data_IF_721395045210
#
_entry.id   IF_721395045210
#
_cell.length_a   1.000
_cell.length_b   1.000
_cell.length_c   1.000
_cell.angle_alpha   90.00
_cell.angle_beta   90.00
_cell.angle_gamma   90.00
#
_symmetry.space_group_name_H-M   'P 1'
#
loop_
_entity.id
_entity.type
_entity.pdbx_description
1 polymer ?
#
# COMPACT_ATOMS: atom_id res chain seq x y z
N UNK A 1 -2.21 19.74 -22.57
CA UNK A 1 -1.73 19.38 -21.65
C UNK A 1 -1.17 18.71 -20.44
N UNK A 2 -0.34 17.72 -20.44
CA UNK A 2 -0.18 16.34 -19.45
C UNK A 2 0.35 16.87 -18.15
N UNK A 3 -0.08 16.66 -16.81
CA UNK A 3 0.26 17.59 -16.03
C UNK A 3 1.00 16.42 -16.07
N UNK A 4 2.81 16.60 -15.71
CA UNK A 4 3.41 15.93 -15.15
C UNK A 4 3.81 15.55 -13.86
N UNK A 5 4.12 14.73 -13.03
CA UNK A 5 4.39 14.59 -11.78
C UNK A 5 6.04 15.77 -11.71
N UNK A 6 5.73 16.32 -10.45
CA UNK A 6 6.80 16.42 -9.95
C UNK A 6 7.59 15.97 -9.40
N UNK A 7 8.86 16.32 -9.38
CA UNK A 7 9.87 15.54 -8.61
C UNK A 7 9.78 15.71 -6.94
N UNK A 8 10.41 14.68 -5.99
CA UNK A 8 10.07 15.01 -4.43
C UNK A 8 11.14 15.76 -4.06
N UNK A 9 10.83 16.58 -3.35
CA UNK A 9 11.71 17.32 -2.55
C UNK A 9 11.30 16.85 -1.21
N UNK A 10 12.93 17.03 -0.35
CA UNK A 10 12.98 17.47 1.32
C UNK A 10 12.02 18.11 1.56
N UNK A 11 11.89 19.74 1.59
CA UNK A 11 11.27 20.38 1.51
C UNK A 11 9.27 20.10 2.12
N UNK A 12 9.20 18.77 1.59
CA UNK A 12 7.85 18.03 1.69
C UNK A 12 7.74 17.70 3.48
N UNK A 13 9.33 17.21 3.81
CA UNK A 13 9.58 16.99 5.39
C UNK A 13 9.68 18.29 6.32
N UNK A 14 9.08 19.11 6.43
CA UNK A 14 9.16 20.08 7.07
C UNK A 14 9.27 19.94 8.77
N UNK A 15 10.10 19.93 9.03
CA UNK A 15 10.54 19.93 10.38
C UNK A 15 9.25 20.75 11.76
N UNK A 16 8.69 19.80 12.59
CA UNK A 16 7.18 20.71 13.38
C UNK A 16 6.32 20.48 12.44
N UNK A 17 5.83 20.03 11.11
CA UNK A 17 4.91 19.99 10.26
C UNK A 17 4.14 18.70 10.44
N UNK A 18 3.19 18.47 11.17
CA UNK A 18 2.98 16.73 10.93
C UNK A 18 2.43 16.51 9.81
N UNK A 19 2.14 15.48 8.99
CA UNK A 19 1.57 14.81 7.79
C UNK A 19 -0.07 15.62 7.87
N UNK A 20 -0.45 15.44 6.90
CA UNK A 20 -2.38 15.88 7.18
C UNK A 20 -3.19 14.76 7.18
N UNK A 21 -2.72 13.76 7.24
CA UNK A 21 -3.29 11.76 8.23
C UNK A 21 -2.68 11.81 9.19
N UNK A 22 -2.21 12.83 10.26
CA UNK A 22 -1.71 12.71 11.29
C UNK A 22 -2.51 12.29 12.51
N UNK A 23 -2.64 11.58 13.00
CA UNK A 23 -3.83 10.94 14.07
C UNK A 23 -4.00 11.80 15.31
N UNK A 24 -2.81 12.79 15.20
CA UNK A 24 -3.00 13.96 15.77
C UNK A 24 -3.47 15.49 16.21
N UNK A 25 -3.97 15.51 14.77
CA UNK A 25 -5.26 16.49 14.40
C UNK A 25 -6.28 16.01 14.64
N UNK A 26 -7.02 16.83 15.15
CA UNK A 26 -8.75 16.00 15.47
C UNK A 26 -9.68 16.55 14.30
N UNK A 27 -8.83 17.19 13.31
CA UNK A 27 -10.03 17.82 12.01
C UNK A 27 -8.53 17.35 11.33
N UNK A 28 -9.51 17.49 9.91
CA UNK A 28 -9.06 17.33 8.39
C UNK A 28 -8.69 18.75 7.89
N UNK A 29 -8.47 18.82 6.22
CA UNK A 29 -7.85 20.10 6.09
C UNK A 29 -9.27 21.01 5.46
N UNK A 30 -10.18 20.45 5.69
CA UNK A 30 -11.61 21.06 5.40
C UNK A 30 -12.26 21.87 7.17
N UNK A 31 -11.51 21.01 7.77
CA UNK A 31 -12.19 21.92 9.24
C UNK A 31 -13.09 20.59 9.91
N UNK A 32 -13.59 19.38 9.09
CA UNK A 32 -14.26 18.76 9.81
C UNK A 32 -13.79 17.87 11.01
N UNK A 33 -14.08 17.10 11.93
CA UNK A 33 -13.38 16.44 12.87
C UNK A 33 -14.11 14.97 12.56
N UNK A 34 -12.62 14.14 12.58
CA UNK A 34 -12.52 13.04 11.83
C UNK A 34 -13.01 12.32 13.22
N UNK A 35 -13.84 10.90 12.31
CA UNK A 35 -14.87 10.07 12.79
C UNK A 35 -16.92 10.73 12.48
N UNK A 36 -16.81 11.87 11.88
CA UNK A 36 -17.80 12.12 11.80
C UNK A 36 -18.70 11.66 10.61
N UNK A 37 -19.31 11.67 10.00
CA UNK A 37 -20.28 10.75 8.68
C UNK A 37 -19.67 11.82 7.13
N UNK A 38 -19.98 12.71 7.86
CA UNK A 38 -19.33 13.96 6.88
C UNK A 38 -17.71 14.04 6.69
N UNK A 39 -17.47 13.63 7.25
CA UNK A 39 -15.64 13.50 7.21
C UNK A 39 -14.95 12.15 6.53
N UNK A 40 -16.16 10.84 5.80
CA UNK A 40 -15.80 9.94 5.56
C UNK A 40 -16.83 9.88 4.39
N UNK A 41 -15.96 8.65 3.25
CA UNK A 41 -16.07 8.49 2.28
C UNK A 41 -16.16 6.97 2.20
N UNK A 42 -17.15 5.87 2.09
CA UNK A 42 -17.36 4.53 3.36
C UNK A 42 -16.76 4.80 4.57
N UNK A 43 -15.90 3.60 4.58
CA UNK A 43 -14.85 3.65 5.54
C UNK A 43 -13.56 4.23 5.56
N UNK A 44 -13.60 5.39 4.71
CA UNK A 44 -12.16 6.22 4.67
C UNK A 44 -12.51 7.09 5.43
N UNK A 45 -11.72 7.87 5.66
CA UNK A 45 -11.62 9.06 6.36
C UNK A 45 -11.03 10.10 5.22
N UNK A 46 -11.76 10.87 4.97
CA UNK A 46 -11.35 12.63 3.74
C UNK A 46 -10.64 13.33 4.38
N UNK A 47 -9.16 13.19 3.94
CA UNK A 47 -7.97 14.00 4.97
C UNK A 47 -8.09 14.90 3.88
N UNK A 48 -8.00 15.19 2.61
CA UNK A 48 -8.31 16.22 1.65
C UNK A 48 -8.93 15.74 0.49
N UNK A 49 -10.16 16.91 0.53
CA UNK A 49 -11.36 16.67 -0.01
C UNK A 49 -10.84 15.90 -1.73
N UNK A 50 -11.32 15.17 -2.08
CA UNK A 50 -11.29 14.53 -3.45
C UNK A 50 -9.78 14.44 -3.83
N UNK A 51 -9.02 14.14 -3.19
CA UNK A 51 -7.54 14.03 -3.41
C UNK A 51 -7.02 12.75 -2.42
N UNK A 52 -7.53 12.88 -1.42
CA UNK A 52 -6.70 12.16 -0.26
C UNK A 52 -7.22 11.46 0.83
N UNK A 53 -7.44 10.31 0.78
CA UNK A 53 -8.15 9.51 1.60
C UNK A 53 -7.45 8.10 2.60
N UNK A 54 -7.62 8.20 3.64
CA UNK A 54 -6.65 7.14 5.06
C UNK A 54 -8.05 6.07 5.25
N UNK A 55 -7.52 5.05 5.40
CA UNK A 55 -7.96 3.75 6.34
C UNK A 55 -6.91 3.19 7.44
N UNK A 56 -7.55 2.81 8.39
CA UNK A 56 -6.44 2.31 9.47
C UNK A 56 -7.26 1.06 10.32
N UNK A 57 -6.77 0.04 10.01
CA UNK A 57 -6.34 -0.62 11.29
C UNK A 57 -6.61 -0.11 12.74
N UNK A 58 -6.43 -1.41 13.57
CA UNK A 58 -6.83 -1.16 15.09
C UNK A 58 -5.20 -2.28 15.48
N UNK A 59 -4.56 -2.84 14.54
CA UNK A 59 -3.47 -3.65 14.92
C UNK A 59 -2.07 -3.60 14.36
N UNK A 60 -1.35 -2.76 15.10
CA UNK A 60 0.12 -2.70 15.09
C UNK A 60 1.05 -4.19 14.81
N UNK A 61 1.94 -4.20 14.03
CA UNK A 61 2.65 -5.93 14.39
C UNK A 61 3.28 -5.82 15.57
N UNK A 62 3.63 -4.71 16.24
CA UNK A 62 4.25 -4.75 17.47
C UNK A 62 3.37 -5.34 18.56
N UNK A 63 1.65 -5.39 18.47
CA UNK A 63 0.60 -5.33 19.45
C UNK A 63 1.53 -6.98 19.94
N UNK A 64 0.87 -6.75 21.46
CA UNK A 64 1.26 -8.36 22.41
C UNK A 64 -0.15 -9.63 21.81
N UNK A 65 -0.43 -8.98 21.47
CA UNK A 65 -1.37 -10.75 20.47
C UNK A 65 -0.46 -11.56 19.79
N UNK A 66 0.70 -10.84 19.23
CA UNK A 66 1.57 -11.79 18.38
C UNK A 66 3.24 -12.00 19.20
N UNK A 67 3.32 -13.14 19.17
CA UNK A 67 4.38 -13.69 19.38
C UNK A 67 5.80 -12.90 19.93
N UNK A 68 6.63 -12.31 20.86
CA UNK A 68 7.55 -11.59 21.32
C UNK A 68 8.89 -11.75 19.45
N UNK A 69 9.06 -12.91 19.69
CA UNK A 69 10.22 -13.13 18.37
C UNK A 69 9.81 -12.70 16.81
N UNK A 70 8.27 -12.17 16.63
CA UNK A 70 7.77 -11.84 15.77
C UNK A 70 7.78 -10.54 15.63
N UNK A 71 7.38 -9.45 16.30
CA UNK A 71 7.28 -8.36 16.92
C UNK A 71 8.26 -7.13 16.15
N UNK A 72 7.84 -6.50 14.92
CA UNK A 72 8.73 -5.10 14.28
C UNK A 72 9.66 -5.91 12.91
N UNK A 73 9.32 -7.68 12.90
CA UNK A 73 9.69 -8.22 11.97
C UNK A 73 9.38 -8.65 10.69
N UNK A 74 7.92 -8.58 11.00
CA UNK A 74 6.44 -9.10 10.08
C UNK A 74 6.50 -8.52 9.13
N UNK A 75 6.86 -7.24 8.89
CA UNK A 75 6.70 -6.17 8.01
C UNK A 75 6.60 -6.50 6.60
N UNK A 76 7.68 -7.08 6.04
CA UNK A 76 7.52 -7.21 4.42
C UNK A 76 7.01 -8.38 4.16
N UNK A 77 6.34 -9.37 5.16
CA UNK A 77 5.75 -9.99 4.69
C UNK A 77 3.95 -9.44 4.75
N UNK A 78 3.78 -8.75 5.90
CA UNK A 78 2.84 -7.67 6.11
C UNK A 78 2.30 -6.85 4.39
N UNK A 79 3.59 -6.59 3.63
CA UNK A 79 3.55 -5.57 2.16
C UNK A 79 2.76 -6.47 1.26
N UNK A 80 3.58 -7.76 1.37
CA UNK A 80 2.86 -9.23 0.48
C UNK A 80 1.61 -9.02 0.54
N UNK A 81 1.23 -9.30 1.16
CA UNK A 81 -0.30 -9.82 1.58
C UNK A 81 -1.28 -8.62 1.89
N UNK A 82 -0.84 -7.02 1.54
CA UNK A 82 -1.00 -6.14 1.76
C UNK A 82 -1.49 -5.80 0.07
N UNK A 83 -0.44 -6.27 -0.70
CA UNK A 83 -0.54 -6.60 -2.27
C UNK A 83 -1.70 -7.65 -2.98
N UNK A 84 -1.39 -8.76 -1.88
CA UNK A 84 -2.53 -9.78 -1.75
C UNK A 84 -3.85 -9.93 -2.41
N UNK A 85 -4.42 -8.59 -1.14
CA UNK A 85 -5.55 -8.11 -0.45
C UNK A 85 -5.90 -7.50 -2.07
N UNK A 86 -5.05 -6.77 -2.80
CA UNK A 86 -5.31 -5.79 -3.50
C UNK A 86 -5.38 -5.85 -4.67
N UNK A 87 -5.48 -7.72 -5.10
CA UNK A 87 -5.81 -8.14 -6.08
C UNK A 87 -7.31 -8.82 -6.14
N UNK A 88 -7.41 -8.82 -5.36
CA UNK A 88 -8.76 -9.25 -5.26
C UNK A 88 -9.97 -8.50 -5.12
N UNK A 89 -9.82 -7.73 -4.10
CA UNK A 89 -11.08 -6.98 -3.32
C UNK A 89 -10.24 -5.58 -3.85
N UNK A 90 -12.20 -5.05 -4.15
CA UNK A 90 -12.03 -3.41 -4.58
C UNK A 90 -11.68 -2.39 -3.57
N UNK A 91 -10.36 -1.55 -3.73
CA UNK A 91 -9.91 -0.62 -3.24
C UNK A 91 -10.87 0.22 -1.90
N UNK A 92 -11.84 0.75 -2.90
CA UNK A 92 -12.76 1.34 -2.15
C UNK A 92 -13.71 1.03 -1.10
N UNK A 93 -14.07 -0.79 -1.08
CA UNK A 93 -14.64 -1.47 0.11
C UNK A 93 -13.58 -2.15 0.78
N UNK A 94 -12.33 -1.36 0.72
CA UNK A 94 -11.50 -2.23 2.78
C UNK A 94 -12.04 -1.21 3.59
N UNK A 95 -11.79 -2.19 4.64
CA UNK A 95 -12.44 -1.72 5.98
C UNK A 95 -11.32 -2.19 7.31
N UNK A 96 -11.35 -1.71 8.05
CA UNK A 96 -10.16 -1.53 9.19
C UNK A 96 -9.92 -3.33 9.34
N UNK A 97 -11.28 -3.83 9.26
CA UNK A 97 -11.01 -5.59 9.72
C UNK A 97 -10.27 -6.26 8.35
N UNK A 98 -10.26 -5.90 7.58
CA UNK A 98 -9.69 -6.35 6.44
C UNK A 98 -8.11 -5.65 6.48
N UNK A 99 -7.69 -4.54 7.27
CA UNK A 99 -6.68 -4.01 7.36
C UNK A 99 -5.92 -5.13 8.56
N UNK A 100 -6.88 -5.65 10.03
CA UNK A 100 -6.16 -5.83 10.91
C UNK A 100 -6.40 -7.67 10.22
N UNK A 101 -6.72 -8.19 9.08
CA UNK A 101 -6.85 -9.47 8.57
C UNK A 101 -5.41 -9.77 8.01
N UNK A 102 -4.90 -8.47 7.16
CA UNK A 102 -3.75 -8.64 6.66
C UNK A 102 -2.53 -8.85 7.24
N UNK A 103 -2.78 -7.65 8.86
CA UNK A 103 -1.91 -7.82 9.99
C UNK A 103 -1.47 -9.06 10.22
N UNK A 104 -2.72 -9.61 10.24
CA UNK A 104 -2.21 -11.57 11.27
C UNK A 104 -2.25 -11.80 10.41
N UNK A 105 -2.87 -12.15 8.99
CA UNK A 105 -2.36 -13.24 7.94
C UNK A 105 -0.68 -13.17 7.52
N UNK A 106 0.31 -11.43 7.13
CA UNK A 106 1.40 -11.11 7.23
C UNK A 106 2.36 -11.60 8.07
N UNK A 107 1.60 -12.21 9.23
CA UNK A 107 2.57 -12.40 9.96
C UNK A 107 2.58 -13.95 10.25
N UNK A 108 1.48 -14.41 9.69
CA UNK A 108 1.96 -16.33 10.01
C UNK A 108 2.54 -16.42 8.59
N UNK A 109 2.31 -15.59 7.08
CA UNK A 109 3.47 -16.16 6.65
C UNK A 109 4.78 -15.83 6.87
N UNK A 110 5.05 -14.34 7.74
CA UNK A 110 6.18 -14.58 8.11
C UNK A 110 7.19 -15.67 8.94
N UNK A 111 5.83 -16.27 10.15
CA UNK A 111 6.23 -17.42 10.47
C UNK A 111 6.99 -18.31 9.72
N UNK A 112 6.15 -18.76 8.84
CA UNK A 112 5.78 -19.83 7.79
C UNK A 112 7.22 -19.51 6.86
N UNK A 113 7.45 -18.31 6.44
CA UNK A 113 8.96 -18.00 5.41
C UNK A 113 10.12 -18.07 6.52
N UNK A 114 10.58 -17.85 7.50
CA UNK A 114 11.22 -17.90 9.44
C UNK A 114 11.00 -19.18 9.72
N UNK A 115 10.31 -20.49 9.37
CA UNK A 115 10.54 -21.50 9.24
C UNK A 115 11.88 -22.10 9.15
N UNK A 116 12.37 -21.73 7.88
CA UNK A 116 13.43 -22.93 7.31
C UNK A 116 14.75 -21.94 7.63
N UNK A 117 14.85 -20.59 8.26
CA UNK A 117 16.03 -19.89 8.87
C UNK A 117 16.49 -20.72 10.33
N UNK A 118 17.83 -21.27 9.90
CA UNK A 118 18.10 -21.49 10.74
C UNK A 118 19.37 -20.81 11.75
N UNK A 119 19.58 -19.47 11.25
CA UNK A 119 20.38 -18.93 11.85
C UNK A 119 19.88 -17.61 12.56
N UNK A 120 19.97 -17.40 14.29
CA UNK A 120 19.54 -17.07 15.17
C UNK A 120 19.69 -15.39 14.28
N UNK A 121 20.63 -15.07 14.02
CA UNK A 121 20.64 -13.24 13.89
C UNK A 121 20.73 -13.08 12.87
N UNK A 122 19.65 -13.52 12.21
CA UNK A 122 19.98 -13.48 10.25
C UNK A 122 18.71 -12.71 10.01
N UNK A 123 19.26 -11.25 9.03
CA UNK A 123 18.64 -9.89 8.79
C UNK A 123 17.46 -10.90 7.55
N UNK A 124 16.34 -10.69 8.07
CA UNK A 124 15.59 -11.21 6.59
C UNK A 124 14.43 -9.82 5.94
N UNK A 125 14.85 -10.81 4.60
CA UNK A 125 14.70 -9.51 3.68
C UNK A 125 13.27 -10.34 2.23
N UNK A 126 12.68 -9.87 1.52
CA UNK A 126 11.93 -10.20 0.54
C UNK A 126 12.52 -11.80 -0.08
N UNK A 127 14.02 -12.08 0.04
CA UNK A 127 13.89 -13.25 -0.75
C UNK A 127 13.73 -14.65 0.02
N UNK A 128 13.90 -13.77 1.48
CA UNK A 128 13.55 -15.11 2.49
C UNK A 128 11.92 -15.39 2.40
N UNK A 129 10.94 -14.90 1.76
CA UNK A 129 9.36 -15.13 1.50
C UNK A 129 9.06 -16.35 1.16
N UNK A 130 8.42 -17.52 1.57
CA UNK A 130 8.09 -18.39 0.67
C UNK A 130 7.12 -18.02 -0.32
N UNK A 131 7.25 -18.54 -1.76
CA UNK A 131 6.45 -18.07 -3.06
C UNK A 131 4.92 -18.57 -2.31
N UNK A 132 4.14 -19.41 -1.79
CA UNK A 132 3.07 -19.29 -0.79
C UNK A 132 2.46 -18.23 0.09
N UNK A 133 1.70 -18.05 0.38
CA UNK A 133 1.53 -16.95 0.79
C UNK A 133 -0.22 -17.18 0.95
N UNK A 134 -0.87 -16.81 1.80
CA UNK A 134 -2.28 -17.23 2.14
C UNK A 134 -2.71 -15.20 2.88
N UNK A 135 -4.18 -15.20 2.13
CA UNK A 135 -4.97 -13.98 3.08
C UNK A 135 -6.21 -15.06 3.58
N UNK A 136 -6.36 -15.28 4.74
CA UNK A 136 -7.26 -16.17 4.67
C UNK A 136 -7.31 -17.64 4.75
N UNK A 137 -8.33 -17.77 3.94
CA UNK A 137 -8.40 -19.22 3.25
C UNK A 137 -8.28 -18.73 1.63
N UNK A 138 -7.52 -18.17 1.02
CA UNK A 138 -7.21 -17.37 -0.20
C UNK A 138 -5.69 -17.28 -0.68
N UNK A 139 -5.52 -18.72 -1.36
CA UNK A 139 -4.14 -19.17 -1.41
C UNK A 139 -3.14 -18.63 -2.86
N UNK A 140 -2.28 -18.18 -3.02
CA UNK A 140 -1.87 -17.13 -3.63
C UNK A 140 -0.33 -17.99 -3.77
N UNK A 141 0.53 -17.85 -5.28
CA UNK A 141 2.05 -18.44 -5.54
C UNK A 141 2.07 -16.49 -5.79
N UNK A 142 3.42 -15.98 -5.06
CA UNK A 142 3.56 -14.85 -5.09
C UNK A 142 5.21 -15.40 -5.80
N UNK A 143 5.39 -13.84 -6.70
CA UNK A 143 6.70 -13.56 -7.45
C UNK A 143 7.26 -12.25 -7.37
N UNK A 144 8.04 -12.09 -6.36
CA UNK A 144 8.76 -10.69 -5.94
C UNK A 144 10.27 -10.96 -6.84
N UNK A 145 9.92 -9.60 -7.45
CA UNK A 145 11.42 -9.28 -8.19
C UNK A 145 12.14 -7.91 -8.08
N UNK A 146 13.12 -7.61 -8.24
CA UNK A 146 13.68 -5.97 -7.82
C UNK A 146 13.23 -5.58 -9.26
N UNK A 147 12.63 -4.39 -9.47
CA UNK A 147 12.57 -4.12 -10.92
C UNK A 147 13.28 -2.78 -11.06
N UNK A 148 13.18 -1.96 -9.93
CA UNK A 148 14.07 -0.57 -10.46
C UNK A 148 14.62 -0.12 -9.21
N UNK A 149 15.76 0.89 -9.38
CA UNK A 149 15.94 1.92 -7.96
C UNK A 149 16.45 2.91 -8.44
N UNK A 150 16.85 4.29 -7.28
CA UNK A 150 17.46 5.01 -7.78
C UNK A 150 17.55 5.69 -6.12
N UNK A 151 18.05 7.41 -6.41
CA UNK A 151 18.35 8.29 -5.15
C UNK A 151 16.97 8.99 -4.74
N UNK A 152 16.81 9.10 -3.79
CA UNK A 152 16.05 9.85 -3.56
C UNK A 152 16.46 11.12 -3.47
N UNK A 153 15.63 12.34 -4.32
CA UNK A 153 15.89 13.81 -4.03
C UNK A 153 17.05 14.30 -4.81
N UNK A 154 17.93 13.44 -6.00
CA UNK A 154 18.40 13.67 -6.96
C UNK A 154 17.72 14.17 -7.89
N UNK A 155 18.42 15.31 -9.19
CA UNK A 155 18.06 15.29 -10.38
C UNK A 155 18.58 13.93 -11.26
N UNK A 156 17.22 13.36 -11.71
CA UNK A 156 17.42 12.52 -12.65
C UNK A 156 18.34 12.34 -13.63
N UNK A 157 19.15 11.51 -13.75
CA UNK A 157 20.14 11.18 -14.97
C UNK A 157 19.80 9.91 -15.73
N UNK A 158 20.47 10.04 -17.48
CA UNK A 158 20.05 8.73 -17.78
C UNK A 158 20.31 7.80 -17.38
N UNK A 159 20.78 6.88 -16.53
CA UNK A 159 21.40 6.20 -15.56
C UNK A 159 20.85 5.84 -14.31
N UNK A 160 20.11 7.05 -13.60
CA UNK A 160 19.59 7.14 -12.40
C UNK A 160 18.14 7.84 -12.18
N UNK A 161 17.26 7.15 -11.93
CA UNK A 161 15.97 7.70 -11.28
C UNK A 161 16.16 8.14 -10.19
N UNK A 162 14.93 9.11 -9.88
CA UNK A 162 14.82 9.72 -8.93
C UNK A 162 13.62 8.94 -8.56
N UNK A 163 12.64 8.70 -7.43
CA UNK A 163 11.61 8.45 -6.86
C UNK A 163 10.23 8.42 -7.75
N UNK A 164 10.07 9.85 -8.29
CA UNK A 164 9.52 10.20 -9.25
C UNK A 164 9.08 9.41 -10.67
N UNK A 165 10.51 9.71 -11.03
CA UNK A 165 10.54 8.86 -12.87
C UNK A 165 10.40 7.32 -12.04
N UNK A 166 11.30 6.34 -11.21
CA UNK A 166 11.22 5.31 -10.29
C UNK A 166 9.59 4.64 -10.48
N UNK A 167 8.61 5.70 -10.27
CA UNK A 167 7.22 5.09 -9.63
C UNK A 167 6.52 5.58 -11.18
N UNK A 168 6.72 6.39 -12.03
CA UNK A 168 6.41 6.71 -13.30
C UNK A 168 6.64 5.25 -14.05
N UNK A 169 7.84 4.76 -14.30
CA UNK A 169 8.36 3.83 -15.05
C UNK A 169 7.44 2.74 -14.16
N UNK A 170 7.22 2.20 -13.05
CA UNK A 170 7.04 1.31 -11.89
C UNK A 170 5.40 1.15 -12.60
N UNK A 171 4.61 2.20 -12.37
CA UNK A 171 3.24 1.65 -12.66
C UNK A 171 2.99 1.44 -14.15
N UNK A 172 3.67 2.01 -15.00
CA UNK A 172 3.51 2.04 -16.81
C UNK A 172 3.80 0.28 -17.13
N UNK A 173 4.22 -0.96 -16.03
CA UNK A 173 4.62 -2.11 -16.23
C UNK A 173 4.01 -2.68 -15.39
N UNK A 174 3.62 -2.43 -13.71
CA UNK A 174 3.32 -2.96 -12.65
C UNK A 174 2.14 -2.74 -12.07
N UNK A 175 1.59 -3.16 -11.13
CA UNK A 175 -0.01 -2.93 -10.86
C UNK A 175 0.60 -2.85 -9.39
N UNK A 176 1.59 -3.75 -8.34
CA UNK A 176 1.74 -3.69 -7.16
C UNK A 176 3.07 -4.29 -7.00
N UNK A 177 3.78 -3.30 -6.00
CA UNK A 177 4.80 -3.33 -5.10
C UNK A 177 5.55 -2.97 -3.96
N UNK A 178 6.42 -3.46 -3.69
CA UNK A 178 7.15 -2.59 -2.25
C UNK A 178 8.19 -2.01 -2.80
N UNK A 179 8.08 -0.86 -2.41
CA UNK A 179 9.16 0.61 -2.25
C UNK A 179 9.62 0.45 -0.84
N UNK A 180 11.77 0.04 -1.00
CA UNK A 180 12.44 -0.30 0.29
C UNK A 180 12.97 1.21 0.03
N UNK A 181 13.76 1.31 1.19
CA UNK A 181 14.48 2.90 1.51
C UNK A 181 15.33 2.14 2.89
N UNK A 182 16.47 1.90 3.38
CA UNK A 182 17.37 1.38 4.29
C UNK A 182 16.30 0.07 4.77
N UNK A 183 15.89 0.67 6.50
CA UNK A 183 15.12 -0.48 7.04
C UNK A 183 13.94 0.28 7.23
N UNK A 184 13.42 1.24 5.90
CA UNK A 184 12.15 1.52 6.13
C UNK A 184 11.56 0.98 4.46
N UNK A 185 10.05 0.33 4.91
CA UNK A 185 9.52 -0.02 3.49
C UNK A 185 7.81 0.40 3.75
N UNK A 186 7.20 0.51 2.02
CA UNK A 186 5.74 0.50 1.99
C UNK A 186 5.59 -0.06 0.95
N UNK A 187 4.32 -0.83 1.04
CA UNK A 187 3.73 -1.40 0.01
C UNK A 187 2.49 0.24 -0.82
N UNK A 188 2.93 -0.58 -2.22
CA UNK A 188 2.46 0.17 -3.28
C UNK A 188 1.25 -0.15 -4.33
N UNK A 189 0.36 0.86 -4.81
CA UNK A 189 -0.26 -0.22 -6.14
C UNK A 189 -1.27 0.56 -6.63
N UNK A 190 -1.60 0.25 -8.23
CA UNK A 190 -2.63 1.02 -8.85
C UNK A 190 -3.70 -0.19 -9.00
N UNK A 191 -4.53 0.21 -8.35
CA UNK A 191 -6.13 -0.82 -8.32
C UNK A 191 -6.76 0.14 -9.95
N UNK A 192 -7.06 -0.14 -11.26
CA UNK A 192 -7.69 -0.08 -12.15
C UNK A 192 -9.19 0.29 -11.84
N UNK A 193 -9.99 0.53 -12.61
CA UNK A 193 -11.71 0.56 -12.58
C UNK A 193 -12.07 1.78 -11.50
N UNK A 194 -13.58 1.24 -11.32
CA UNK A 194 -14.18 2.24 -10.92
C UNK A 194 -13.97 1.78 -9.47
N UNK A 195 -13.48 3.12 -8.73
CA UNK A 195 -13.26 3.07 -6.76
C UNK A 195 -12.26 2.49 -6.85
N UNK A 196 -11.50 2.15 -7.96
CA UNK A 196 -9.67 2.08 -7.79
C UNK A 196 -9.28 3.68 -7.62
N UNK A 197 -7.66 3.34 -8.15
CA UNK A 197 -6.50 4.76 -7.45
C UNK A 197 -5.53 3.95 -7.27
N UNK A 198 -4.37 4.54 -7.12
CA UNK A 198 -3.35 4.80 -6.69
C UNK A 198 -3.35 4.03 -4.80
N UNK A 199 -2.84 3.42 -3.91
CA UNK A 199 -2.92 3.29 -2.53
C UNK A 199 -1.06 3.13 -2.04
N UNK A 200 -0.73 3.90 -0.70
CA UNK A 200 0.80 3.07 -0.06
C UNK A 200 -0.03 2.50 1.13
N UNK A 201 0.42 1.47 1.56
CA UNK A 201 0.15 0.68 2.62
C UNK A 201 1.55 0.95 3.53
N UNK A 202 0.94 1.46 5.03
CA UNK A 202 1.90 1.35 5.89
C UNK A 202 1.68 0.66 7.17
N UNK A 203 2.66 -0.25 7.98
CA UNK A 203 2.35 -0.88 9.56
C UNK A 203 3.65 -0.94 10.07
N UNK A 204 4.63 0.03 9.98
CA UNK A 204 5.93 0.37 10.55
C UNK A 204 5.81 1.48 11.31
N UNK A 205 4.80 2.28 10.88
CA UNK A 205 4.85 3.40 11.76
C UNK A 205 4.19 3.23 13.63
N UNK A 206 4.60 3.80 14.41
CA UNK A 206 4.16 4.05 15.97
C UNK A 206 4.84 5.20 16.29
N UNK A 207 4.16 5.72 17.30
CA UNK A 207 4.51 7.11 18.18
C UNK A 207 4.59 8.79 16.98
N UNK A 208 5.04 9.31 17.62
CA UNK A 208 5.14 10.64 17.32
C UNK A 208 6.08 10.09 15.60
N UNK A 209 5.96 11.12 14.93
CA UNK A 209 4.98 12.41 14.47
C UNK A 209 3.53 11.74 13.64
N UNK A 210 3.21 10.47 13.68
CA UNK A 210 1.68 10.09 12.81
C UNK A 210 0.72 9.97 14.34
N UNK A 211 1.32 9.08 14.97
CA UNK A 211 -0.02 8.27 16.29
C UNK A 211 0.48 9.42 17.74
N UNK A 212 0.12 9.63 18.76
CA UNK A 212 -0.11 9.81 20.20
C UNK A 212 1.58 8.78 20.44
N UNK A 213 1.89 8.91 21.82
CA UNK A 213 3.15 8.06 22.11
C UNK A 213 2.21 7.00 22.72
N UNK A 214 2.95 5.50 22.21
CA UNK A 214 2.59 4.52 22.74
C UNK A 214 1.62 3.93 21.85
N UNK A 215 1.28 4.42 20.55
CA UNK A 215 0.26 4.15 19.60
C UNK A 215 0.74 4.03 18.53
N UNK A 216 -0.02 3.09 17.43
CA UNK A 216 0.32 2.85 16.57
C UNK A 216 -0.59 1.91 15.29
N UNK A 217 -0.77 2.13 14.44
CA UNK A 217 -1.89 0.98 13.71
C UNK A 217 -1.22 0.60 12.22
N UNK A 218 -1.74 -0.10 11.68
CA UNK A 218 -1.46 -0.45 10.34
C UNK A 218 -2.29 0.62 9.08
N UNK A 219 -2.06 1.41 8.35
CA UNK A 219 -2.92 2.57 7.29
C UNK A 219 -2.73 1.85 6.41
N UNK A 220 -3.63 2.52 5.13
CA UNK A 220 -3.41 2.65 3.83
C UNK A 220 -3.98 4.09 3.71
N UNK A 221 -3.32 5.00 2.55
CA UNK A 221 -3.50 6.04 2.14
C UNK A 221 -4.30 5.97 0.32
N UNK A 222 -5.27 6.62 0.28
CA UNK A 222 -5.48 6.24 -1.39
C UNK A 222 -5.54 7.39 -1.60
N UNK A 223 -5.62 7.20 -3.22
CA UNK A 223 -5.59 8.54 -3.83
C UNK A 223 -5.84 8.20 -5.18
N UNK A 224 -6.70 9.16 -6.00
CA UNK A 224 -6.10 9.15 -7.69
C UNK A 224 -5.15 10.28 -8.43
N UNK A 225 -4.15 10.61 -7.63
CA UNK A 225 -2.99 11.17 -8.11
C UNK A 225 -1.38 10.95 -8.44
N UNK A 226 -0.55 10.33 -8.92
CA UNK A 226 0.41 9.73 -8.91
C UNK A 226 1.22 11.22 -7.85
N UNK A 227 1.32 12.12 -8.67
CA UNK A 227 1.61 13.23 -7.66
C UNK A 227 1.93 13.19 -5.86
N UNK A 228 0.37 12.78 -5.38
CA UNK A 228 -0.24 12.79 -4.02
C UNK A 228 0.03 11.58 -3.71
N UNK A 229 0.31 10.19 -4.22
CA UNK A 229 0.95 9.20 -4.03
C UNK A 229 2.55 9.27 -3.50
N UNK A 230 3.21 10.06 -4.33
CA UNK A 230 4.98 9.67 -4.64
C UNK A 230 4.88 11.29 -3.13
N UNK A 231 4.11 12.25 -2.64
CA UNK A 231 4.14 13.16 -1.36
C UNK A 231 4.13 11.90 0.06
N UNK A 232 3.10 11.20 -0.20
CA UNK A 232 2.45 10.33 0.71
C UNK A 232 4.32 9.42 1.18
N UNK A 233 4.33 8.84 -0.06
CA UNK A 233 5.17 7.58 0.30
C UNK A 233 6.80 8.82 0.77
N UNK A 234 6.98 9.86 0.31
CA UNK A 234 8.36 10.70 0.67
C UNK A 234 8.16 10.93 2.13
N UNK A 235 6.83 11.65 2.51
CA UNK A 235 6.75 11.85 3.66
C UNK A 235 6.48 10.67 5.22
N UNK A 236 6.01 9.40 4.64
CA UNK A 236 5.74 8.28 5.62
C UNK A 236 7.24 7.13 5.54
N UNK A 237 7.94 7.16 4.53
CA UNK A 237 9.49 6.81 4.46
C UNK A 237 10.64 8.02 5.41
N UNK A 238 9.95 9.31 5.78
CA UNK A 238 10.83 10.21 6.27
C UNK A 238 12.37 10.33 6.19
N UNK A 239 12.60 10.39 5.10
CA UNK A 239 14.38 10.22 4.71
C UNK A 239 14.69 11.52 4.98
N UNK A 240 15.38 12.53 5.65
CA UNK A 240 15.63 13.52 5.29
C UNK A 240 16.99 13.75 4.90
N UNK A 241 17.56 13.29 3.99
CA UNK A 241 18.96 12.95 3.35
C UNK A 241 19.05 13.00 1.63
N UNK A 242 19.76 13.44 1.26
CA UNK A 242 20.17 13.37 -0.55
C UNK A 242 20.59 12.28 -0.39
N UNK A 243 20.65 11.96 -1.84
CA UNK A 243 21.33 10.65 -2.46
C UNK A 243 21.28 9.17 -1.58
N UNK A 244 20.15 9.30 -0.96
CA UNK A 244 19.72 8.01 -0.04
C UNK A 244 19.34 6.60 -1.17
N UNK A 245 19.62 5.42 -1.48
CA UNK A 245 19.04 4.59 -2.19
C UNK A 245 18.11 4.10 -2.17
N UNK A 246 17.00 4.02 -3.20
CA UNK A 246 15.77 3.65 -2.98
C UNK A 246 15.62 1.87 -4.06
N UNK A 247 14.96 1.04 -3.65
CA UNK A 247 14.40 0.25 -4.83
C UNK A 247 12.98 0.27 -4.44
N UNK A 248 12.51 -0.51 -5.85
CA UNK A 248 11.38 -1.09 -5.84
C UNK A 248 11.21 -2.52 -6.27
N UNK A 249 10.46 -3.18 -5.61
CA UNK A 249 10.57 -4.48 -5.83
C UNK A 249 8.80 -5.09 -6.84
N UNK A 250 8.50 -5.31 -7.68
CA UNK A 250 6.99 -5.76 -8.04
C UNK A 250 7.05 -7.12 -6.97
N UNK A 251 5.50 -6.99 -6.93
CA UNK A 251 4.85 -8.18 -5.92
C UNK A 251 3.45 -8.85 -7.16
N UNK A 252 3.48 -9.58 -7.83
CA UNK A 252 2.90 -10.51 -8.67
C UNK A 252 2.49 -11.84 -7.93
N UNK A 253 1.09 -11.81 -8.42
CA UNK A 253 0.57 -13.31 -7.40
C UNK A 253 -0.38 -13.79 -8.69
N UNK A 254 -0.51 -15.23 -8.62
CA UNK A 254 -1.25 -15.96 -8.62
C UNK A 254 -2.28 -16.63 -7.93
N UNK A 255 -3.64 -16.73 -8.00
CA UNK A 255 -4.46 -17.57 -7.11
C UNK A 255 -4.25 -18.69 -7.39
N UNK A 256 -4.41 -19.54 -6.01
CA UNK A 256 -4.31 -21.24 -6.58
C UNK A 256 -5.84 -21.44 -6.72
N UNK A 257 -6.15 -22.39 -7.20
CA UNK A 257 -7.86 -22.98 -7.55
C UNK A 257 -8.65 -21.82 -8.79
N UNK A 258 -7.96 -20.77 -9.13
CA UNK A 258 -9.07 -20.50 -10.06
C UNK A 258 -9.12 -21.54 -11.82
N UNK A 259 -10.13 -22.41 -11.79
CA UNK A 259 -10.35 -23.01 -13.18
C UNK A 259 -10.85 -21.72 -13.86
N UNK A 260 -10.05 -21.35 -15.24
CA UNK A 260 -10.16 -20.76 -16.31
C UNK A 260 -11.31 -19.99 -16.87
N UNK A 261 -12.78 -20.36 -16.06
CA UNK A 261 -13.82 -20.16 -16.99
C UNK A 261 -15.11 -19.38 -16.32
N UNK A 262 -14.54 -18.10 -14.99
CA UNK A 262 -14.74 -17.10 -15.08
C UNK A 262 -14.43 -15.91 -15.23
N UNK A 263 -13.71 -15.29 -16.26
CA UNK A 263 -13.54 -14.79 -17.06
C UNK A 263 -14.11 -14.35 -18.47
N UNK A 264 -14.83 -15.32 -18.94
CA UNK A 264 -15.40 -15.22 -20.13
C UNK A 264 -16.93 -14.66 -19.85
N UNK A 265 -17.48 -15.16 -18.11
CA UNK A 265 -18.87 -14.75 -17.68
C UNK A 265 -19.28 -13.33 -17.56
N UNK A 266 -17.96 -12.02 -17.03
CA UNK A 266 -17.98 -11.10 -17.13
C UNK A 266 -18.45 -10.40 -18.11
N UNK A 267 -17.75 -10.69 -19.51
CA UNK A 267 -17.87 -10.11 -21.13
C UNK A 267 -19.03 -10.20 -21.45
N UNK A 268 -19.46 -11.43 -21.05
CA UNK A 268 -21.03 -12.18 -21.50
C UNK A 268 -22.01 -11.71 -21.43
N UNK A 269 -22.37 -11.11 -20.29
CA UNK A 269 -23.52 -10.37 -19.37
C UNK A 269 -23.94 -9.19 -19.64
N UNK A 270 -22.77 -8.23 -20.41
CA UNK A 270 -23.03 -6.53 -20.94
C UNK A 270 -23.63 -6.53 -22.06
N UNK A 271 -23.37 -7.89 -23.29
CA UNK A 271 -24.09 -7.39 -24.59
C UNK A 271 -25.63 -8.53 -24.39
N UNK A 272 -26.21 -8.75 -23.70
CA UNK A 272 -27.42 -9.09 -23.69
C UNK A 272 -28.44 -8.67 -23.37
N UNK A 273 -28.51 -7.54 -22.51
CA UNK A 273 -29.52 -6.44 -21.90
C UNK A 273 -29.39 -5.31 -23.14
N UNK A 274 -28.97 -5.14 -24.57
CA UNK A 274 -29.33 -4.13 -25.13
C UNK A 274 -30.20 -4.75 -26.12
N UNK A 275 -31.39 -5.33 -26.79
CA UNK A 275 -32.22 -5.68 -27.02
C UNK A 275 -33.56 -6.25 -27.04
N UNK A 276 -34.63 -4.98 -26.01
CA UNK A 276 -36.12 -5.17 -26.14
C UNK A 276 -36.80 -3.79 -25.93
N UNK A 277 -37.30 -2.96 -26.90
CA UNK A 277 -38.33 -1.93 -26.89
C UNK A 277 -39.03 -2.29 -27.92
N UNK A 278 -40.22 -2.22 -27.78
CA UNK A 278 -41.40 -2.73 -28.32
C UNK A 278 -41.72 -1.67 -29.72
N UNK A 279 -42.46 -2.28 -30.80
CA UNK A 279 -42.79 -1.28 -31.75
C UNK A 279 -44.42 -1.24 -31.33
N UNK A 280 -45.63 -0.07 -31.32
CA UNK A 280 -46.52 -0.24 -31.34
C UNK A 280 -47.40 0.03 -32.62
N UNK A 281 -47.95 -0.48 -32.77
CA UNK A 281 -49.33 -0.43 -34.42
C UNK A 281 -48.86 0.58 -34.95
#
# INVERSE_FOLDING_TARGET
>A
MTFRAKNESLRWQKEGCLPVWSRRYQRNTTGNYRDQTLSKLNEYDIEIADRLWSLWGNLHPEAPVFQSKCRGRQYLAIYVVACCAASIYILMDWSAQLMDTIVVSGNKYFQESCAKIKQKDYEFSLENLNIDCALESINFVVHIEHVCYGKLYCAPTFNRMNLCEALIYFFSHYQFGIVMVRKRAVAIGCCPGIGGGYFMFDCQEKDQPLFPKQQGASYLLRTRHLQVLLYCIVVTLNVPCYNIGFSIHKVEMLREGVSVESEEAAVGHVTKASKRVKQPR
#
